data_IF_364291639194
#
_entry.id   IF_364291639194
#
_cell.length_a   1.000
_cell.length_b   1.000
_cell.length_c   1.000
_cell.angle_alpha   90.00
_cell.angle_beta   90.00
_cell.angle_gamma   90.00
#
_symmetry.space_group_name_H-M   'P 1'
#
loop_
_entity.id
_entity.type
_entity.pdbx_description
1 polymer ?
2 non-polymer ?
3 water ?
#
# COMPACT_ATOMS: atom_id res chain seq x y z
N UNK A 1 6.05 6.41 15.20
CA UNK A 1 5.47 7.28 14.14
C UNK A 1 4.03 7.55 14.53
N UNK A 2 3.68 8.82 14.62
CA UNK A 2 2.34 9.15 15.06
C UNK A 2 1.38 8.96 13.89
N UNK A 3 0.09 8.89 14.20
CA UNK A 3 -0.92 8.77 13.17
C UNK A 3 -0.86 9.98 12.23
N UNK A 4 -0.64 11.17 12.80
CA UNK A 4 -0.53 12.39 11.99
C UNK A 4 0.69 12.32 11.07
N UNK A 5 1.80 11.80 11.57
CA UNK A 5 2.97 11.61 10.73
C UNK A 5 2.72 10.59 9.60
N UNK A 6 1.99 9.51 9.89
CA UNK A 6 1.66 8.53 8.86
C UNK A 6 0.76 9.15 7.83
N UNK A 7 -0.25 9.91 8.25
CA UNK A 7 -1.12 10.59 7.31
C UNK A 7 -0.30 11.42 6.32
N UNK A 8 0.62 12.19 6.88
CA UNK A 8 1.49 13.06 6.10
C UNK A 8 2.41 12.27 5.16
N UNK A 9 3.03 11.22 5.69
CA UNK A 9 3.90 10.37 4.89
C UNK A 9 3.15 9.76 3.74
N UNK A 10 1.92 9.30 3.99
CA UNK A 10 1.10 8.74 2.92
C UNK A 10 0.82 9.76 1.85
N UNK A 11 0.46 10.97 2.23
CA UNK A 11 0.20 11.99 1.25
C UNK A 11 1.46 12.26 0.41
N UNK A 12 2.61 12.32 1.06
CA UNK A 12 3.85 12.54 0.36
C UNK A 12 4.15 11.42 -0.63
N UNK A 13 4.04 10.16 -0.21
CA UNK A 13 4.33 9.08 -1.11
C UNK A 13 3.31 9.00 -2.22
N UNK A 14 2.04 9.27 -1.93
CA UNK A 14 1.02 9.34 -2.95
C UNK A 14 1.41 10.37 -3.99
N UNK A 15 1.89 11.52 -3.56
CA UNK A 15 2.26 12.59 -4.47
C UNK A 15 3.46 12.19 -5.33
N UNK A 16 4.51 11.70 -4.71
CA UNK A 16 5.67 11.39 -5.50
C UNK A 16 5.42 10.20 -6.42
N UNK A 17 4.61 9.24 -5.99
CA UNK A 17 4.31 8.10 -6.83
C UNK A 17 3.36 8.46 -7.96
N UNK A 18 2.47 9.43 -7.76
CA UNK A 18 1.64 9.89 -8.86
C UNK A 18 2.53 10.48 -9.94
N UNK A 19 3.49 11.30 -9.56
CA UNK A 19 4.41 11.95 -10.48
C UNK A 19 5.34 10.93 -11.17
N UNK A 20 5.77 9.92 -10.43
CA UNK A 20 6.67 8.93 -10.99
C UNK A 20 5.98 8.08 -12.05
N UNK A 21 4.70 7.81 -11.87
CA UNK A 21 3.97 6.86 -12.70
C UNK A 21 3.10 7.52 -13.74
N UNK A 22 2.73 8.78 -13.54
CA UNK A 22 1.79 9.41 -14.44
C UNK A 22 0.36 8.90 -14.32
N UNK A 23 0.04 8.23 -13.23
CA UNK A 23 -1.32 7.73 -13.02
C UNK A 23 -2.30 8.90 -12.96
N UNK A 24 -3.47 8.68 -13.54
CA UNK A 24 -4.55 9.66 -13.43
C UNK A 24 -4.91 9.86 -11.96
N UNK A 25 -5.29 11.07 -11.59
CA UNK A 25 -5.70 11.32 -10.22
C UNK A 25 -6.88 10.45 -9.83
N UNK A 26 -7.82 10.24 -10.75
CA UNK A 26 -8.98 9.41 -10.47
C UNK A 26 -8.55 8.00 -10.06
N UNK A 27 -7.59 7.42 -10.78
CA UNK A 27 -7.15 6.08 -10.50
C UNK A 27 -6.34 6.03 -9.19
N UNK A 28 -5.51 7.05 -8.95
CA UNK A 28 -4.84 7.15 -7.66
C UNK A 28 -5.85 7.22 -6.54
N UNK A 29 -6.90 8.02 -6.72
CA UNK A 29 -7.96 8.10 -5.73
C UNK A 29 -8.61 6.74 -5.48
N UNK A 30 -8.86 6.00 -6.55
CA UNK A 30 -9.44 4.69 -6.41
C UNK A 30 -8.54 3.80 -5.54
N UNK A 31 -7.25 3.82 -5.82
CA UNK A 31 -6.32 3.02 -5.04
C UNK A 31 -6.33 3.47 -3.58
N UNK A 32 -6.30 4.79 -3.37
CA UNK A 32 -6.27 5.32 -2.03
C UNK A 32 -7.54 4.90 -1.26
N UNK A 33 -8.67 4.86 -1.96
CA UNK A 33 -9.93 4.44 -1.36
C UNK A 33 -10.07 2.93 -1.25
N UNK A 34 -9.11 2.17 -1.75
CA UNK A 34 -9.11 0.73 -1.62
C UNK A 34 -9.81 -0.03 -2.73
N UNK A 35 -10.03 0.61 -3.87
CA UNK A 35 -10.62 -0.05 -5.02
C UNK A 35 -9.54 -0.14 -6.06
N UNK A 36 -8.85 -1.27 -6.04
CA UNK A 36 -7.65 -1.47 -6.86
C UNK A 36 -8.01 -2.20 -8.14
N UNK A 37 -7.80 -1.56 -9.29
CA UNK A 37 -7.98 -2.22 -10.58
C UNK A 37 -6.64 -2.92 -10.83
N UNK A 38 -6.56 -4.17 -10.40
CA UNK A 38 -5.25 -4.81 -10.27
C UNK A 38 -4.54 -5.00 -11.62
N UNK A 39 -5.31 -5.04 -12.71
CA UNK A 39 -4.75 -5.27 -14.06
C UNK A 39 -4.26 -4.01 -14.74
N UNK A 40 -4.55 -2.83 -14.17
CA UNK A 40 -4.24 -1.56 -14.82
C UNK A 40 -2.75 -1.28 -14.62
N UNK A 41 -2.04 -1.02 -15.70
CA UNK A 41 -0.58 -0.87 -15.66
C UNK A 41 -0.14 0.26 -14.73
N UNK A 42 -0.72 1.45 -14.85
CA UNK A 42 -0.26 2.55 -14.00
C UNK A 42 -0.72 2.33 -12.57
N UNK A 43 -1.86 1.68 -12.36
CA UNK A 43 -2.25 1.31 -11.00
C UNK A 43 -1.19 0.40 -10.40
N UNK A 44 -0.76 -0.59 -11.15
CA UNK A 44 0.31 -1.47 -10.69
C UNK A 44 1.56 -0.69 -10.34
N UNK A 45 1.96 0.21 -11.24
CA UNK A 45 3.16 0.99 -11.00
C UNK A 45 3.00 1.88 -9.76
N UNK A 46 1.83 2.48 -9.59
CA UNK A 46 1.57 3.30 -8.43
C UNK A 46 1.64 2.50 -7.14
N UNK A 47 0.99 1.35 -7.14
CA UNK A 47 1.07 0.46 -5.98
C UNK A 47 2.48 0.03 -5.68
N UNK A 48 3.21 -0.35 -6.72
CA UNK A 48 4.59 -0.74 -6.57
C UNK A 48 5.42 0.38 -5.97
N UNK A 49 5.21 1.59 -6.46
CA UNK A 49 5.97 2.73 -6.01
C UNK A 49 5.71 3.00 -4.53
N UNK A 50 4.46 2.95 -4.10
CA UNK A 50 4.16 3.22 -2.71
C UNK A 50 4.81 2.13 -1.84
N UNK A 51 4.69 0.88 -2.27
CA UNK A 51 5.31 -0.20 -1.50
C UNK A 51 6.82 -0.08 -1.44
N UNK A 52 7.46 0.24 -2.55
CA UNK A 52 8.92 0.42 -2.56
C UNK A 52 9.34 1.61 -1.72
N UNK A 53 8.58 2.70 -1.73
CA UNK A 53 8.97 3.88 -0.96
C UNK A 53 8.83 3.68 0.53
N UNK A 54 7.99 2.73 0.93
CA UNK A 54 7.92 2.26 2.32
C UNK A 54 8.88 1.09 2.59
N UNK A 55 9.67 0.71 1.60
CA UNK A 55 10.67 -0.37 1.74
C UNK A 55 10.06 -1.74 2.01
N UNK A 56 8.78 -1.88 1.66
CA UNK A 56 8.05 -3.13 1.78
C UNK A 56 8.32 -4.04 0.59
N UNK A 57 8.61 -3.44 -0.55
CA UNK A 57 9.27 -4.13 -1.63
C UNK A 57 10.65 -3.55 -1.73
N UNK A 58 11.68 -4.39 -1.87
CA UNK A 58 13.00 -3.84 -2.13
C UNK A 58 13.06 -3.49 -3.62
N UNK A 59 14.20 -2.98 -4.06
CA UNK A 59 14.33 -2.48 -5.42
C UNK A 59 14.11 -3.57 -6.47
N UNK A 60 14.37 -4.82 -6.09
CA UNK A 60 14.15 -5.98 -6.95
C UNK A 60 12.82 -6.67 -6.70
N UNK A 61 11.88 -5.99 -6.04
CA UNK A 61 10.53 -6.50 -5.77
C UNK A 61 10.47 -7.68 -4.83
N UNK A 62 11.48 -7.80 -3.98
CA UNK A 62 11.43 -8.78 -2.90
C UNK A 62 10.53 -8.20 -1.82
N UNK A 63 9.53 -8.98 -1.47
CA UNK A 63 8.55 -8.57 -0.50
C UNK A 63 9.06 -8.77 0.93
N UNK A 64 8.84 -7.76 1.76
CA UNK A 64 9.29 -7.69 3.16
C UNK A 64 8.09 -7.59 4.09
N UNK A 65 7.58 -8.71 4.59
CA UNK A 65 6.39 -8.68 5.45
C UNK A 65 6.54 -7.78 6.67
N UNK A 66 7.72 -7.70 7.25
CA UNK A 66 7.96 -6.87 8.44
C UNK A 66 7.67 -5.38 8.19
N UNK A 67 7.86 -4.92 6.96
CA UNK A 67 7.54 -3.55 6.60
C UNK A 67 6.07 -3.27 6.69
N UNK A 68 5.25 -4.22 6.27
CA UNK A 68 3.80 -4.10 6.41
C UNK A 68 3.43 -4.07 7.88
N UNK A 69 4.00 -4.99 8.66
CA UNK A 69 3.72 -5.08 10.09
C UNK A 69 4.00 -3.74 10.79
N UNK A 70 5.13 -3.13 10.48
CA UNK A 70 5.55 -1.86 11.09
C UNK A 70 4.52 -0.75 10.88
N UNK A 71 3.98 -0.64 9.67
CA UNK A 71 2.98 0.39 9.39
C UNK A 71 1.62 -0.01 9.98
N UNK A 72 1.19 -1.24 9.75
CA UNK A 72 -0.16 -1.63 10.12
C UNK A 72 -0.37 -1.73 11.63
N UNK A 73 0.69 -2.00 12.40
CA UNK A 73 0.49 -2.05 13.84
C UNK A 73 0.16 -0.66 14.41
N UNK A 74 0.30 0.40 13.61
CA UNK A 74 -0.17 1.73 14.01
C UNK A 74 -1.67 1.88 13.87
N UNK A 75 -2.29 1.00 13.08
CA UNK A 75 -3.66 1.16 12.61
C UNK A 75 -4.63 0.11 13.12
N UNK A 76 -4.18 -1.12 13.32
CA UNK A 76 -5.05 -2.20 13.74
C UNK A 76 -4.33 -2.99 14.79
N UNK A 77 -5.08 -3.81 15.49
CA UNK A 77 -4.54 -4.56 16.61
C UNK A 77 -3.52 -5.60 16.18
N UNK A 78 -2.67 -6.01 17.11
CA UNK A 78 -1.53 -6.88 16.81
C UNK A 78 -1.95 -8.19 16.14
N UNK A 79 -3.00 -8.82 16.66
CA UNK A 79 -3.40 -10.09 16.08
C UNK A 79 -3.93 -9.93 14.66
N UNK A 80 -4.64 -8.85 14.43
CA UNK A 80 -5.13 -8.56 13.09
C UNK A 80 -3.98 -8.35 12.13
N UNK A 81 -2.91 -7.68 12.57
CA UNK A 81 -1.72 -7.49 11.74
C UNK A 81 -1.13 -8.84 11.39
N UNK A 82 -1.02 -9.75 12.35
CA UNK A 82 -0.51 -11.08 12.05
C UNK A 82 -1.36 -11.77 10.99
N UNK A 83 -2.68 -11.62 11.13
CA UNK A 83 -3.64 -12.18 10.20
C UNK A 83 -3.49 -11.60 8.82
N UNK A 84 -3.29 -10.28 8.77
CA UNK A 84 -3.06 -9.60 7.51
C UNK A 84 -1.83 -10.16 6.86
N UNK A 85 -0.75 -10.27 7.61
CA UNK A 85 0.50 -10.75 7.05
C UNK A 85 0.32 -12.17 6.51
N UNK A 86 -0.36 -13.05 7.24
CA UNK A 86 -0.60 -14.41 6.74
C UNK A 86 -1.50 -14.40 5.50
N UNK A 87 -2.51 -13.54 5.51
CA UNK A 87 -3.47 -13.44 4.42
C UNK A 87 -2.82 -12.93 3.13
N UNK A 88 -1.86 -12.04 3.28
CA UNK A 88 -1.40 -11.20 2.16
C UNK A 88 0.03 -11.45 1.73
N UNK A 89 0.79 -12.30 2.43
CA UNK A 89 2.23 -12.40 2.16
C UNK A 89 2.65 -13.38 1.05
N UNK A 90 1.73 -14.23 0.60
CA UNK A 90 2.05 -15.24 -0.41
C UNK A 90 0.97 -15.29 -1.49
N UNK A 91 0.64 -14.13 -2.00
CA UNK A 91 -0.30 -14.02 -3.09
C UNK A 91 0.24 -14.81 -4.28
N UNK A 92 -0.63 -15.58 -4.90
CA UNK A 92 -0.20 -16.47 -5.96
C UNK A 92 -0.12 -15.67 -7.27
N UNK A 93 0.98 -14.96 -7.43
CA UNK A 93 1.18 -14.11 -8.64
C UNK A 93 2.65 -14.02 -8.98
N UNK A 94 3.01 -14.37 -10.21
CA UNK A 94 4.42 -14.36 -10.65
C UNK A 94 4.90 -13.04 -11.24
N UNK A 95 3.97 -12.26 -11.77
CA UNK A 95 4.28 -10.99 -12.40
C UNK A 95 4.43 -9.96 -11.29
N UNK A 96 5.64 -9.38 -11.11
CA UNK A 96 5.84 -8.49 -9.95
C UNK A 96 4.91 -7.29 -9.93
N UNK A 97 4.48 -6.81 -11.10
CA UNK A 97 3.61 -5.65 -11.15
C UNK A 97 2.22 -5.99 -10.70
N UNK A 98 1.72 -7.14 -11.14
CA UNK A 98 0.40 -7.60 -10.68
C UNK A 98 0.45 -8.00 -9.22
N UNK A 99 1.58 -8.50 -8.76
CA UNK A 99 1.74 -8.76 -7.35
C UNK A 99 1.63 -7.47 -6.53
N UNK A 100 2.22 -6.38 -7.01
CA UNK A 100 2.18 -5.13 -6.27
C UNK A 100 0.76 -4.61 -6.13
N UNK A 101 -0.01 -4.61 -7.22
CA UNK A 101 -1.39 -4.18 -7.10
C UNK A 101 -2.20 -5.13 -6.23
N UNK A 102 -1.97 -6.44 -6.36
CA UNK A 102 -2.68 -7.40 -5.53
C UNK A 102 -2.33 -7.23 -4.06
N UNK A 103 -1.08 -6.89 -3.76
CA UNK A 103 -0.63 -6.66 -2.38
C UNK A 103 -1.37 -5.46 -1.78
N UNK A 104 -1.41 -4.35 -2.51
CA UNK A 104 -2.12 -3.18 -2.01
C UNK A 104 -3.59 -3.49 -1.85
N UNK A 105 -4.16 -4.26 -2.79
CA UNK A 105 -5.55 -4.65 -2.65
C UNK A 105 -5.80 -5.45 -1.36
N UNK A 106 -4.91 -6.39 -1.09
CA UNK A 106 -5.09 -7.24 0.06
C UNK A 106 -4.94 -6.45 1.37
N UNK A 107 -3.94 -5.57 1.45
CA UNK A 107 -3.72 -4.77 2.65
C UNK A 107 -4.92 -3.84 2.86
N UNK A 108 -5.47 -3.33 1.77
CA UNK A 108 -6.54 -2.36 1.81
C UNK A 108 -7.84 -2.96 2.32
N UNK A 109 -7.96 -4.28 2.35
CA UNK A 109 -9.10 -4.91 3.01
C UNK A 109 -9.10 -4.60 4.51
N UNK A 110 -7.91 -4.37 5.05
CA UNK A 110 -7.74 -4.15 6.47
C UNK A 110 -7.86 -2.67 6.81
N UNK A 111 -7.07 -1.83 6.14
CA UNK A 111 -7.24 -0.38 6.22
C UNK A 111 -6.91 0.14 4.85
N UNK A 112 -7.73 1.04 4.33
CA UNK A 112 -7.38 1.73 3.11
C UNK A 112 -6.53 2.94 3.42
N UNK A 113 -5.78 3.44 2.44
CA UNK A 113 -5.02 4.65 2.68
C UNK A 113 -5.93 5.82 3.02
N UNK A 114 -7.08 5.92 2.35
CA UNK A 114 -7.98 7.02 2.61
C UNK A 114 -8.46 6.99 4.05
N UNK A 115 -8.71 5.81 4.57
CA UNK A 115 -9.27 5.70 5.91
C UNK A 115 -8.32 6.20 6.99
N UNK A 116 -7.02 6.20 6.72
CA UNK A 116 -6.06 6.71 7.68
C UNK A 116 -6.30 8.19 7.93
N UNK A 117 -6.79 8.91 6.93
CA UNK A 117 -7.05 10.34 7.09
C UNK A 117 -8.13 10.69 8.08
N UNK A 118 -9.00 9.74 8.38
CA UNK A 118 -10.09 10.02 9.31
C UNK A 118 -9.67 9.81 10.77
N UNK A 119 -8.46 9.31 10.99
CA UNK A 119 -8.04 8.92 12.34
C UNK A 119 -7.46 10.10 13.12
#
# INVERSE_FOLDING_TARGET
>A
MTIEELKTRLHTEQSVCKTETGIDQQKANDVIEGNIDVEDKKVQLYCECILKNFNILDKNNVFKPQGIKAVMELLIDENSVKQLVSDCSTISEENPHLKASKLVQCVSKYKTMKSVDFL
#
